data_IF_482676711689
#
_entry.id   IF_482676711689
#
_cell.length_a   1.000
_cell.length_b   1.000
_cell.length_c   1.000
_cell.angle_alpha   90.00
_cell.angle_beta   90.00
_cell.angle_gamma   90.00
#
_symmetry.space_group_name_H-M   'P 1'
#
loop_
_entity.id
_entity.type
_entity.pdbx_description
1 polymer ?
#
# COMPACT_ATOMS: atom_id res chain seq x y z
N UNK A 1 13.14 10.45 -31.51
CA UNK A 1 13.28 11.57 -31.64
C UNK A 1 12.29 11.81 -32.39
N UNK A 2 10.75 12.60 -32.81
CA UNK A 2 10.70 13.62 -33.45
C UNK A 2 9.25 14.11 -33.24
N UNK A 3 9.19 15.40 -32.85
CA UNK A 3 8.16 15.83 -31.87
C UNK A 3 6.94 16.46 -32.84
N UNK A 4 6.18 16.09 -32.74
CA UNK A 4 4.77 16.38 -34.00
C UNK A 4 4.13 17.31 -32.60
N UNK A 5 4.31 19.10 -33.25
CA UNK A 5 3.42 20.07 -32.26
C UNK A 5 2.13 20.01 -33.62
N UNK A 6 1.05 20.01 -32.67
CA UNK A 6 -0.46 20.56 -33.78
C UNK A 6 -0.35 22.01 -33.23
N UNK A 7 -0.78 22.82 -34.46
CA UNK A 7 -1.55 23.80 -33.70
C UNK A 7 -2.70 24.01 -33.26
N UNK A 8 -3.08 25.12 -32.37
CA UNK A 8 -4.28 25.81 -32.14
C UNK A 8 -4.58 26.42 -32.91
N UNK A 9 -5.96 26.34 -34.08
CA UNK A 9 -6.41 27.13 -35.06
C UNK A 9 -7.94 27.80 -33.96
N UNK A 10 -7.17 28.86 -33.94
CA UNK A 10 -8.51 30.44 -33.29
C UNK A 10 -9.25 30.76 -33.94
N UNK A 11 -10.68 30.13 -34.26
CA UNK A 11 -11.49 31.08 -34.84
C UNK A 11 -12.15 31.74 -34.04
N UNK A 12 -12.03 33.21 -35.09
CA UNK A 12 -12.82 34.35 -34.22
C UNK A 12 -14.35 34.59 -35.10
N UNK A 13 -15.33 34.36 -33.67
CA UNK A 13 -16.45 34.38 -34.31
C UNK A 13 -16.98 35.89 -34.06
N UNK A 14 -17.41 36.52 -34.96
CA UNK A 14 -17.81 37.95 -34.74
C UNK A 14 -19.61 37.66 -34.56
N UNK A 15 -20.04 38.19 -33.60
CA UNK A 15 -21.32 37.81 -33.29
C UNK A 15 -21.88 38.97 -33.00
N UNK A 16 -22.71 39.59 -34.46
CA UNK A 16 -23.73 40.64 -34.86
C UNK A 16 -24.36 40.76 -33.55
N UNK A 17 -25.09 41.65 -32.32
CA UNK A 17 -25.67 41.89 -31.71
C UNK A 17 -27.15 41.83 -32.31
N UNK A 18 -28.31 41.25 -31.69
CA UNK A 18 -29.89 41.68 -31.82
C UNK A 18 -30.19 42.04 -30.45
N UNK A 19 -30.31 43.23 -29.77
CA UNK A 19 -30.95 43.57 -28.52
C UNK A 19 -32.63 42.74 -28.53
N UNK A 20 -32.78 41.74 -27.65
CA UNK A 20 -34.06 41.07 -27.37
C UNK A 20 -33.72 41.24 -25.43
N UNK A 21 -34.46 42.46 -24.93
CA UNK A 21 -34.61 42.83 -23.94
C UNK A 21 -35.67 41.81 -23.09
N UNK A 22 -35.01 40.31 -22.37
CA UNK A 22 -35.89 39.43 -22.07
C UNK A 22 -35.15 39.02 -20.46
N UNK A 23 -35.43 39.53 -19.77
CA UNK A 23 -34.90 39.38 -18.17
C UNK A 23 -34.96 38.22 -17.71
N UNK A 24 -34.21 36.84 -17.94
CA UNK A 24 -33.94 35.79 -17.56
C UNK A 24 -32.98 35.49 -16.58
N UNK A 25 -33.66 35.44 -15.05
CA UNK A 25 -32.87 35.57 -14.29
C UNK A 25 -32.12 34.06 -14.03
N UNK A 26 -30.89 33.86 -14.72
CA UNK A 26 -30.37 32.67 -14.54
C UNK A 26 -29.95 32.47 -13.27
N UNK A 27 -30.32 31.37 -12.42
CA UNK A 27 -30.33 31.38 -11.73
C UNK A 27 -29.45 29.82 -11.28
N UNK A 28 -27.80 30.70 -11.29
CA UNK A 28 -26.40 29.40 -11.26
C UNK A 28 -26.77 28.70 -10.12
N UNK A 29 -27.23 27.20 -10.16
CA UNK A 29 -27.12 26.13 -9.23
C UNK A 29 -25.54 25.81 -9.05
N UNK A 30 -25.34 26.30 -8.00
CA UNK A 30 -23.55 26.14 -7.68
C UNK A 30 -23.75 24.59 -6.97
N UNK A 31 -23.09 24.04 -7.65
CA UNK A 31 -23.10 22.25 -7.03
C UNK A 31 -22.76 22.36 -5.81
N UNK A 32 -23.82 21.68 -5.07
CA UNK A 32 -23.24 21.55 -3.38
C UNK A 32 -22.50 20.27 -3.72
N UNK A 33 -20.76 21.06 -2.81
CA UNK A 33 -20.20 19.99 -2.60
C UNK A 33 -20.26 19.16 -1.28
N UNK A 34 -20.57 18.00 -1.24
CA UNK A 34 -21.37 17.24 -0.03
C UNK A 34 -19.47 17.00 0.28
N UNK A 35 -19.43 17.39 1.37
CA UNK A 35 -18.01 17.08 2.63
C UNK A 35 -18.23 16.18 2.90
N UNK A 36 -18.34 14.48 2.50
CA UNK A 36 -18.21 13.60 3.17
C UNK A 36 -17.56 13.29 4.12
N UNK A 37 -18.45 13.12 5.77
CA UNK A 37 -17.04 13.21 7.17
C UNK A 37 -16.20 11.31 6.67
N UNK A 38 -15.09 12.39 7.44
CA UNK A 38 -13.78 11.04 7.87
C UNK A 38 -14.98 9.40 8.08
N UNK A 39 -15.59 9.18 9.21
CA UNK A 39 -16.36 8.23 8.79
C UNK A 39 -16.80 7.53 7.79
N UNK A 40 -17.45 8.45 7.16
CA UNK A 40 -18.30 7.90 5.93
C UNK A 40 -17.30 7.61 5.02
N UNK A 41 -16.23 8.34 4.77
CA UNK A 41 -14.50 7.63 3.80
C UNK A 41 -14.52 6.42 4.35
N UNK A 42 -14.28 6.48 5.46
CA UNK A 42 -13.63 4.79 6.19
C UNK A 42 -14.71 3.85 6.21
N UNK A 43 -15.94 4.21 6.05
CA UNK A 43 -17.16 3.07 6.12
C UNK A 43 -16.86 2.44 4.30
N UNK A 44 -17.18 3.25 3.71
CA UNK A 44 -16.94 3.03 2.41
C UNK A 44 -15.79 2.37 1.97
N UNK A 45 -14.68 3.12 2.86
CA UNK A 45 -13.32 2.19 2.31
C UNK A 45 -13.30 0.33 2.78
N UNK A 46 -14.18 0.24 4.04
CA UNK A 46 -14.29 -1.25 4.34
C UNK A 46 -15.43 -1.69 3.40
N UNK A 47 -16.69 -0.89 3.07
CA UNK A 47 -17.35 -1.55 2.58
C UNK A 47 -17.02 -2.00 0.92
N UNK A 48 -16.42 -1.11 0.45
CA UNK A 48 -15.69 -1.23 -1.04
C UNK A 48 -15.12 -2.94 -0.99
N UNK A 49 -13.90 -3.17 -0.20
CA UNK A 49 -13.62 -4.94 0.03
C UNK A 49 -14.47 -5.76 0.25
N UNK A 50 -15.44 -5.42 0.89
CA UNK A 50 -16.97 -6.71 1.38
C UNK A 50 -16.62 -6.36 2.73
N UNK A 51 -16.58 -5.39 2.98
CA UNK A 51 -15.73 -5.63 4.79
C UNK A 51 -16.76 -4.87 5.71
N UNK A 52 -17.00 -5.00 7.07
CA UNK A 52 -17.61 -4.77 8.05
C UNK A 52 -16.62 -3.57 9.02
N UNK A 53 -17.06 -2.68 9.26
CA UNK A 53 -16.58 -1.53 10.38
C UNK A 53 -16.72 -2.26 12.04
N UNK A 54 -15.40 -2.81 12.04
CA UNK A 54 -15.73 -3.23 13.81
C UNK A 54 -15.46 -2.30 14.67
N UNK A 55 -15.85 -2.49 16.12
CA UNK A 55 -16.23 -1.56 16.98
C UNK A 55 -14.40 -1.20 17.81
N UNK A 56 -13.63 -1.06 17.01
CA UNK A 56 -12.51 -0.61 16.98
C UNK A 56 -11.63 -0.05 15.87
N UNK A 57 -12.53 0.36 15.02
CA UNK A 57 -12.29 1.23 13.50
C UNK A 57 -11.43 0.01 13.28
N UNK A 58 -11.43 -1.07 13.05
CA UNK A 58 -10.87 -2.56 11.99
C UNK A 58 -11.70 -2.60 10.89
N UNK A 59 -11.39 -2.66 10.08
CA UNK A 59 -12.09 -3.33 8.69
C UNK A 59 -11.95 -4.46 8.77
N UNK A 60 -12.94 -5.98 8.91
CA UNK A 60 -13.09 -7.09 8.51
C UNK A 60 -13.31 -7.12 7.21
N UNK A 61 -12.97 -7.99 6.57
CA UNK A 61 -13.05 -8.46 5.04
C UNK A 61 -13.15 -10.25 5.56
N UNK A 62 -14.40 -10.81 5.31
CA UNK A 62 -14.25 -12.20 5.31
C UNK A 62 -15.19 -13.18 3.83
N UNK A 63 -14.57 -14.18 3.39
CA UNK A 63 -15.12 -14.67 1.97
C UNK A 63 -14.97 -16.41 2.64
N UNK A 64 -15.69 -17.24 2.59
CA UNK A 64 -15.47 -18.53 3.08
C UNK A 64 -16.50 -19.25 1.79
N UNK A 65 -15.53 -20.09 0.87
CA UNK A 65 -16.56 -20.86 -0.11
C UNK A 65 -15.74 -22.35 0.14
N UNK A 66 -16.52 -23.26 -0.22
CA UNK A 66 -15.39 -24.68 -0.26
C UNK A 66 -14.20 -24.84 -1.11
N UNK A 67 -13.77 -23.56 -1.86
CA UNK A 67 -12.76 -23.50 -2.61
C UNK A 67 -11.63 -22.68 -1.90
N UNK A 68 -12.32 -21.63 -1.30
CA UNK A 68 -11.35 -20.95 -0.58
C UNK A 68 -11.60 -19.69 0.70
N UNK A 69 -10.70 -19.61 1.62
CA UNK A 69 -10.94 -18.55 2.58
C UNK A 69 -10.22 -17.38 2.65
N UNK A 70 -11.03 -16.41 2.63
CA UNK A 70 -10.08 -14.92 2.95
C UNK A 70 -10.47 -14.30 3.73
N UNK A 71 -9.94 -13.75 4.45
CA UNK A 71 -9.71 -13.19 5.93
C UNK A 71 -8.90 -11.78 5.65
N UNK A 72 -9.36 -11.03 5.78
CA UNK A 72 -8.03 -9.33 5.91
C UNK A 72 -8.75 -8.38 6.95
N UNK A 73 -7.67 -7.97 7.78
CA UNK A 73 -8.19 -7.00 9.21
C UNK A 73 -7.14 -6.30 8.79
N UNK A 74 -7.58 -4.54 8.83
CA UNK A 74 -6.34 -3.37 8.91
C UNK A 74 -7.09 -2.17 9.12
N UNK A 75 -6.97 -1.24 9.67
CA UNK A 75 -7.22 -0.46 10.46
C UNK A 75 -7.73 1.11 9.55
N UNK A 76 -8.39 1.77 9.26
CA UNK A 76 -9.52 2.71 9.15
C UNK A 76 -9.08 3.85 9.28
N UNK A 77 -7.92 4.31 10.38
CA UNK A 77 -7.48 5.91 10.60
C UNK A 77 -6.08 5.99 10.38
N UNK A 78 -5.52 4.72 9.03
CA UNK A 78 -4.66 5.34 8.05
C UNK A 78 -4.35 6.73 7.58
N UNK A 79 -3.69 7.37 7.49
CA UNK A 79 -4.04 8.71 6.65
C UNK A 79 -4.52 8.71 5.56
N UNK A 80 -3.41 8.15 4.46
CA UNK A 80 -3.66 7.78 3.05
C UNK A 80 -3.80 6.32 2.86
N UNK A 81 -5.03 6.35 3.69
CA UNK A 81 -6.01 5.08 3.46
C UNK A 81 -6.29 4.27 1.73
N UNK A 82 -6.35 5.07 0.87
CA UNK A 82 -6.63 4.89 -0.34
C UNK A 82 -5.76 3.98 -1.22
N UNK A 83 -4.36 4.37 -1.39
CA UNK A 83 -3.00 3.52 -1.28
C UNK A 83 -3.12 1.81 -0.81
N UNK A 84 -3.82 1.80 0.59
CA UNK A 84 -4.24 0.54 1.02
C UNK A 84 -5.40 -0.51 0.54
N UNK A 85 -6.13 0.66 0.47
CA UNK A 85 -7.45 -0.20 0.01
C UNK A 85 -6.99 -1.00 -1.74
N UNK A 86 -6.44 0.00 -2.69
CA UNK A 86 -6.25 -0.23 -3.47
C UNK A 86 -4.99 -1.45 -4.06
N UNK A 87 -4.30 -1.61 -2.82
CA UNK A 87 -3.55 -2.70 -2.38
C UNK A 87 -4.48 -4.03 -2.53
N UNK A 88 -5.34 -4.17 -1.61
CA UNK A 88 -6.21 -5.11 -0.86
C UNK A 88 -6.97 -5.80 -2.04
N UNK A 89 -7.74 -4.70 -2.76
CA UNK A 89 -8.49 -5.27 -3.46
C UNK A 89 -8.16 -5.74 -4.47
N UNK A 90 -6.63 -5.88 -5.60
CA UNK A 90 -6.31 -6.48 -6.31
C UNK A 90 -5.49 -7.34 -5.73
N UNK A 91 -5.27 -7.23 -4.60
CA UNK A 91 -4.78 -8.66 -4.00
C UNK A 91 -6.20 -9.74 -3.79
N UNK A 92 -6.49 -9.31 -3.61
CA UNK A 92 -8.27 -10.40 -3.64
C UNK A 92 -8.62 -10.84 -4.42
N UNK A 93 -8.58 -9.72 -5.62
CA UNK A 93 -9.02 -9.81 -6.89
C UNK A 93 -8.28 -10.86 -7.75
N UNK A 94 -6.88 -10.35 -7.44
CA UNK A 94 -5.71 -11.75 -8.30
C UNK A 94 -5.97 -13.09 -7.13
N UNK A 95 -6.35 -13.45 -6.10
CA UNK A 95 -6.18 -14.49 -5.59
C UNK A 95 -7.38 -14.96 -5.96
N UNK A 96 -8.52 -14.78 -5.91
CA UNK A 96 -9.77 -15.41 -6.39
C UNK A 96 -9.86 -15.71 -8.27
N UNK A 97 -9.15 -15.07 -8.19
CA UNK A 97 -8.95 -15.29 -10.59
C UNK A 97 -7.94 -16.34 -10.17
N UNK A 98 -6.61 -16.66 -9.58
CA UNK A 98 -6.18 -17.87 -9.64
C UNK A 98 -6.78 -18.73 -9.20
N UNK A 99 -7.37 -18.67 -8.10
CA UNK A 99 -8.43 -19.70 -7.54
C UNK A 99 -9.32 -20.52 -8.61
N UNK A 100 -9.95 -19.30 -9.36
CA UNK A 100 -11.02 -20.08 -10.34
C UNK A 100 -10.44 -20.64 -11.32
N UNK A 101 -9.00 -20.41 -11.97
CA UNK A 101 -8.56 -20.63 -13.26
C UNK A 101 -7.41 -21.75 -13.10
N UNK A 102 -6.83 -22.09 -11.76
CA UNK A 102 -5.85 -22.76 -11.78
C UNK A 102 -6.25 -23.73 -10.64
N UNK A 103 -7.04 -23.37 -9.33
CA UNK A 103 -7.42 -24.27 -8.18
C UNK A 103 -7.82 -25.65 -8.85
N UNK A 104 -9.09 -25.84 -9.83
CA UNK A 104 -9.45 -27.08 -9.64
C UNK A 104 -8.42 -27.86 -10.17
N UNK A 105 -7.66 -27.44 -10.80
CA UNK A 105 -6.49 -28.46 -11.38
C UNK A 105 -5.70 -29.35 -10.38
N UNK A 106 -5.51 -28.74 -9.23
CA UNK A 106 -4.66 -29.40 -8.21
C UNK A 106 -4.67 -30.46 -7.75
N UNK A 107 -6.73 -30.61 -6.75
CA UNK A 107 -6.99 -31.82 -5.93
C UNK A 107 -6.41 -31.79 -4.69
N UNK A 108 -6.26 -30.43 -4.18
CA UNK A 108 -5.82 -30.18 -2.54
C UNK A 108 -6.36 -30.93 -1.76
N UNK A 109 -8.02 -30.76 -2.10
CA UNK A 109 -8.75 -31.42 -0.65
C UNK A 109 -8.83 -30.44 0.50
N UNK A 110 -8.21 -29.17 0.57
CA UNK A 110 -8.54 -27.94 1.41
C UNK A 110 -8.96 -26.61 0.52
N UNK A 111 -9.78 -25.99 1.28
CA UNK A 111 -9.85 -25.08 0.30
C UNK A 111 -7.91 -23.75 0.53
N UNK A 112 -8.51 -23.10 -0.71
CA UNK A 112 -7.07 -22.36 -0.57
C UNK A 112 -7.35 -20.72 0.98
N UNK A 113 -6.55 -20.23 1.05
CA UNK A 113 -6.28 -19.25 2.01
C UNK A 113 -5.28 -17.57 1.21
N UNK A 114 -6.19 -16.52 1.90
CA UNK A 114 -5.52 -15.40 2.18
C UNK A 114 -5.51 -14.75 2.96
N UNK A 115 -4.89 -14.32 3.74
CA UNK A 115 -4.88 -13.82 5.50
C UNK A 115 -4.34 -12.56 5.25
N UNK A 116 -4.88 -11.16 5.87
CA UNK A 116 -4.08 -10.38 5.71
C UNK A 116 -3.86 -9.83 7.37
N UNK A 117 -3.18 -9.43 7.82
CA UNK A 117 -2.94 -8.90 8.95
C UNK A 117 -2.50 -6.97 9.06
N UNK A 118 -3.02 -6.13 9.35
CA UNK A 118 -1.81 -5.46 9.38
C UNK A 118 -1.33 -4.60 10.97
N UNK A 119 -0.17 -4.04 10.62
CA UNK A 119 0.73 -3.64 11.61
C UNK A 119 0.77 -1.91 11.74
N UNK A 120 0.06 -0.95 12.86
CA UNK A 120 0.77 0.33 12.64
C UNK A 120 2.08 0.28 13.26
N UNK A 121 2.90 1.51 13.43
CA UNK A 121 4.22 2.42 13.67
C UNK A 121 4.06 3.93 13.62
N UNK A 122 4.43 4.18 15.05
CA UNK A 122 4.67 5.37 14.67
C UNK A 122 5.81 5.87 15.05
N UNK A 123 6.33 7.15 14.40
CA UNK A 123 7.73 8.16 15.14
C UNK A 123 6.97 9.50 15.02
N UNK A 124 7.73 10.34 16.04
CA UNK A 124 7.57 11.44 15.97
C UNK A 124 6.25 12.31 16.68
N UNK A 125 5.86 13.51 16.52
CA UNK A 125 4.95 13.73 17.40
C UNK A 125 3.11 13.35 16.80
N UNK A 126 2.05 13.43 17.32
CA UNK A 126 1.17 12.73 16.90
C UNK A 126 0.55 13.93 15.29
N UNK A 127 1.16 15.33 15.56
CA UNK A 127 0.69 15.80 14.01
C UNK A 127 1.86 16.25 13.35
N UNK A 128 3.18 15.88 13.44
CA UNK A 128 4.33 16.19 12.37
C UNK A 128 5.49 14.87 12.58
N UNK A 129 4.86 13.78 13.03
CA UNK A 129 5.57 12.74 12.98
C UNK A 129 5.04 11.58 11.84
N UNK A 130 5.77 10.55 11.79
CA UNK A 130 5.25 9.38 10.82
C UNK A 130 4.14 8.15 11.26
N UNK A 131 3.40 8.01 10.29
CA UNK A 131 2.61 6.83 10.57
C UNK A 131 3.00 5.73 9.81
N UNK A 132 3.27 4.55 10.01
CA UNK A 132 3.66 3.41 9.14
C UNK A 132 2.19 2.38 9.10
N UNK A 133 2.12 1.73 8.49
CA UNK A 133 1.26 0.49 8.02
C UNK A 133 1.95 -0.76 7.10
N UNK A 134 2.11 -1.58 8.07
CA UNK A 134 2.10 -3.06 7.30
C UNK A 134 1.49 -4.11 7.18
N UNK A 135 1.02 -4.27 6.19
CA UNK A 135 0.35 -5.45 5.77
C UNK A 135 1.36 -7.07 5.68
N UNK A 136 1.08 -7.72 6.55
CA UNK A 136 1.16 -9.08 6.46
C UNK A 136 0.58 -10.15 5.94
N UNK A 137 0.70 -10.35 4.46
CA UNK A 137 -0.24 -11.46 3.67
C UNK A 137 0.66 -12.64 3.37
N UNK A 138 -0.84 -13.62 4.06
CA UNK A 138 -0.16 -15.25 4.03
C UNK A 138 -0.67 -15.60 2.91
N UNK A 139 -0.86 -15.88 1.98
CA UNK A 139 -1.15 -16.49 0.40
C UNK A 139 -0.60 -17.77 0.33
N UNK A 140 -1.38 -18.92 0.11
CA UNK A 140 -1.20 -20.32 -0.28
C UNK A 140 -1.86 -20.79 -2.21
N UNK A 141 -2.03 -19.90 -3.12
CA UNK A 141 -1.78 -19.68 -4.46
C UNK A 141 -0.45 -20.23 -4.80
N UNK A 142 -0.37 -20.33 -5.96
CA UNK A 142 0.99 -21.23 -6.34
C UNK A 142 1.33 -22.55 -6.24
N UNK A 143 2.01 -22.82 -7.14
CA UNK A 143 3.00 -24.39 -7.23
C UNK A 143 4.00 -24.48 -5.61
N UNK A 144 4.58 -23.92 -5.49
CA UNK A 144 5.41 -23.45 -3.70
C UNK A 144 4.68 -23.58 -2.89
N UNK A 145 3.49 -23.22 -2.61
CA UNK A 145 2.45 -22.80 -1.54
C UNK A 145 1.10 -23.57 -1.35
N UNK A 146 1.72 -24.97 -1.77
CA UNK A 146 0.60 -25.97 -1.90
C UNK A 146 0.32 -26.81 -0.68
N UNK A 147 1.32 -26.71 0.34
CA UNK A 147 1.73 -27.09 1.80
C UNK A 147 1.43 -26.30 2.81
N UNK A 148 2.02 -24.72 2.54
CA UNK A 148 1.90 -24.04 3.65
C UNK A 148 1.09 -22.73 2.61
N UNK A 149 1.01 -21.72 3.10
CA UNK A 149 0.95 -20.47 2.83
C UNK A 149 2.39 -19.98 2.45
N UNK A 150 2.52 -19.26 1.44
CA UNK A 150 4.04 -18.27 1.59
C UNK A 150 3.83 -17.05 2.17
N UNK A 151 4.55 -16.07 3.41
CA UNK A 151 4.26 -14.94 3.81
C UNK A 151 4.59 -13.47 3.20
N UNK A 152 4.57 -12.67 2.75
CA UNK A 152 4.75 -11.66 2.03
C UNK A 152 4.42 -10.22 2.91
N UNK A 153 5.39 -9.19 2.32
CA UNK A 153 4.93 -7.63 2.96
C UNK A 153 4.13 -6.82 2.30
N UNK A 154 3.60 -6.10 2.56
CA UNK A 154 3.38 -4.77 1.58
C UNK A 154 3.38 -3.09 2.85
N UNK A 155 4.51 -2.25 2.74
CA UNK A 155 4.58 -1.08 3.59
C UNK A 155 3.94 -0.23 2.88
N UNK A 156 3.38 0.65 3.84
CA UNK A 156 3.22 2.32 3.28
C UNK A 156 2.97 2.93 5.14
N UNK A 157 4.41 4.01 4.13
CA UNK A 157 4.95 5.03 5.66
C UNK A 157 3.98 6.25 4.85
N UNK A 158 3.78 7.66 5.71
CA UNK A 158 3.34 8.43 5.57
C UNK A 158 4.19 9.82 6.92
N UNK A 159 4.25 10.91 5.96
CA UNK A 159 4.69 11.90 6.77
C UNK A 159 3.23 12.87 7.43
N UNK A 160 2.88 13.17 9.11
CA UNK A 160 2.06 13.20 9.17
C UNK A 160 1.98 15.17 8.80
N UNK A 161 2.88 15.73 9.26
CA UNK A 161 3.29 17.28 8.61
C UNK A 161 3.64 17.68 7.16
N UNK A 162 3.97 16.64 6.50
CA UNK A 162 3.72 16.68 4.49
C UNK A 162 2.66 16.69 4.50
N UNK A 163 1.98 15.48 4.90
CA UNK A 163 0.43 14.72 4.23
C UNK A 163 0.87 14.29 2.68
N UNK A 164 2.48 13.61 3.23
CA UNK A 164 3.15 12.82 1.95
C UNK A 164 3.14 11.32 2.20
N UNK A 165 3.48 10.45 1.28
CA UNK A 165 4.02 9.03 1.22
C UNK A 165 5.49 9.10 1.43
N UNK A 166 6.18 8.70 1.90
CA UNK A 166 7.63 8.11 2.56
C UNK A 166 7.76 6.85 1.48
N UNK A 167 8.21 6.85 0.32
CA UNK A 167 8.95 5.66 -0.07
C UNK A 167 10.37 5.58 0.06
N UNK A 168 11.00 4.54 -0.16
CA UNK A 168 12.17 4.16 -0.22
C UNK A 168 13.33 5.12 -0.29
N UNK A 169 13.10 5.50 -1.57
CA UNK A 169 13.76 6.83 -1.87
C UNK A 169 13.97 7.77 -1.43
N UNK A 170 12.46 8.28 -0.83
CA UNK A 170 12.23 9.77 -0.11
C UNK A 170 12.88 9.47 1.51
N UNK A 171 12.82 8.14 1.67
CA UNK A 171 13.51 8.37 3.24
C UNK A 171 14.79 8.40 3.47
N UNK A 172 15.69 8.64 2.25
CA UNK A 172 17.12 9.20 2.41
C UNK A 172 17.05 10.22 1.44
N UNK A 173 18.27 10.83 2.26
CA UNK A 173 18.86 12.10 1.35
C UNK A 173 19.08 12.11 -0.09
N UNK A 174 18.58 12.96 -1.27
CA UNK A 174 19.38 12.55 -2.74
C UNK A 174 20.62 12.48 -2.82
N UNK A 175 21.13 11.53 -3.53
CA UNK A 175 22.39 11.22 -3.85
C UNK A 175 23.32 10.88 -2.20
N UNK A 176 22.65 10.19 -1.21
CA UNK A 176 23.31 8.96 -0.20
C UNK A 176 23.57 7.51 -1.45
N UNK A 177 24.02 6.86 -0.57
CA UNK A 177 24.39 5.55 -0.45
C UNK A 177 23.78 4.70 -0.07
N UNK A 178 22.57 4.52 0.16
CA UNK A 178 22.00 3.99 1.66
C UNK A 178 22.39 1.93 1.29
N UNK A 179 22.05 1.91 0.36
CA UNK A 179 21.96 0.31 0.32
C UNK A 179 24.12 0.04 0.73
N UNK A 180 24.59 1.18 0.58
CA UNK A 180 26.05 0.38 1.34
C UNK A 180 26.22 0.53 3.06
N UNK A 181 25.21 0.49 3.60
CA UNK A 181 25.23 1.06 5.35
C UNK A 181 24.27 -0.14 5.10
N UNK A 182 22.66 -0.54 4.38
CA UNK A 182 22.16 -1.20 4.77
C UNK A 182 22.18 -2.88 4.69
N UNK A 183 23.45 -2.98 3.46
CA UNK A 183 23.60 -4.18 3.08
C UNK A 183 24.10 -5.44 4.08
N UNK A 184 25.46 -4.19 4.48
CA UNK A 184 26.26 -5.33 5.27
C UNK A 184 25.54 -5.65 6.85
N UNK A 185 24.25 -4.66 7.27
CA UNK A 185 24.03 -4.81 8.68
C UNK A 185 22.73 -6.05 8.47
N UNK A 186 21.82 -6.00 7.21
CA UNK A 186 21.17 -7.15 7.10
C UNK A 186 21.60 -8.22 6.88
N UNK A 187 22.70 -8.55 5.97
CA UNK A 187 23.96 -10.04 5.86
C UNK A 187 24.25 -10.17 7.25
N UNK A 188 24.20 -9.16 7.88
CA UNK A 188 24.68 -9.95 9.26
C UNK A 188 23.97 -10.20 10.29
N UNK A 189 22.46 -9.88 10.08
CA UNK A 189 21.86 -10.24 11.26
C UNK A 189 21.24 -11.12 10.71
N UNK A 190 20.78 -11.44 9.30
CA UNK A 190 20.06 -12.53 8.93
C UNK A 190 20.90 -13.96 8.35
N UNK A 191 22.74 -13.44 8.39
CA UNK A 191 23.35 -14.46 8.08
C UNK A 191 23.05 -14.75 6.50
N UNK A 192 23.18 -14.05 5.91
CA UNK A 192 22.65 -14.21 4.25
C UNK A 192 23.93 -13.98 3.62
N UNK A 193 24.10 -14.48 2.16
CA UNK A 193 24.87 -14.28 1.13
C UNK A 193 24.88 -12.71 1.03
N UNK A 194 26.03 -12.54 0.69
CA UNK A 194 26.57 -11.17 -0.13
C UNK A 194 26.37 -10.69 -1.46
N UNK A 195 25.49 -9.85 -1.55
CA UNK A 195 25.86 -9.06 -2.81
C UNK A 195 24.61 -9.06 -3.56
N UNK A 196 23.88 -9.67 -3.28
CA UNK A 196 22.19 -9.71 -3.81
C UNK A 196 20.79 -9.01 -3.24
N UNK A 197 21.38 -8.09 -2.90
CA UNK A 197 20.12 -6.78 -1.84
C UNK A 197 20.35 -5.50 -2.41
N UNK A 198 19.08 -5.35 -3.46
CA UNK A 198 18.94 -3.78 -4.04
C UNK A 198 17.38 -2.94 -3.41
N UNK A 199 17.43 -1.97 -3.85
CA UNK A 199 16.43 -0.66 -3.35
C UNK A 199 14.73 -2.09 -3.08
N UNK A 200 14.48 -2.75 -3.61
CA UNK A 200 13.70 -3.77 -4.15
C UNK A 200 13.38 -4.37 -3.15
N UNK A 201 14.45 -4.89 -2.61
CA UNK A 201 14.53 -5.27 -1.28
C UNK A 201 14.01 -4.59 -0.10
N UNK A 202 14.10 -3.45 -0.20
CA UNK A 202 13.90 -2.23 0.79
C UNK A 202 12.11 -2.24 0.90
N UNK A 203 11.75 -2.16 0.24
CA UNK A 203 10.49 -1.17 -0.42
C UNK A 203 9.45 -1.84 1.03
N UNK A 204 9.49 -2.54 1.56
CA UNK A 204 8.60 -2.81 3.11
C UNK A 204 9.38 -2.48 3.94
N UNK A 205 9.34 -1.37 4.79
CA UNK A 205 9.60 -1.04 5.90
C UNK A 205 8.43 0.12 6.63
N UNK A 206 8.96 0.22 8.12
CA UNK A 206 8.40 0.97 9.12
C UNK A 206 8.93 2.13 10.05
N UNK A 207 8.41 2.88 10.27
CA UNK A 207 9.23 4.34 11.38
C UNK A 207 8.99 3.87 12.23
N UNK A 208 9.68 3.90 13.20
CA UNK A 208 9.92 4.07 14.59
C UNK A 208 10.91 5.45 15.12
N UNK A 209 10.42 5.83 16.39
CA UNK A 209 11.40 6.60 16.69
C UNK A 209 13.19 6.52 17.08
N UNK A 210 13.11 4.80 17.19
CA UNK A 210 14.65 4.90 17.42
C UNK A 210 15.03 3.97 16.05
N UNK A 211 14.25 3.28 15.07
CA UNK A 211 14.74 2.18 13.98
C UNK A 211 13.48 2.79 12.83
N UNK A 212 14.57 2.31 11.72
CA UNK A 212 13.59 2.06 10.76
C UNK A 212 13.98 0.57 10.38
N UNK A 213 12.30 -0.18 10.89
CA UNK A 213 12.55 -1.65 10.69
C UNK A 213 11.99 -2.32 9.32
N UNK A 214 12.80 -3.16 8.52
CA UNK A 214 12.44 -3.29 7.00
C UNK A 214 11.99 -4.91 7.22
N UNK A 215 10.61 -5.96 6.39
CA UNK A 215 10.35 -6.67 6.60
C UNK A 215 10.80 -7.41 5.01
N UNK A 216 10.64 -8.65 5.45
CA UNK A 216 11.49 -9.89 3.79
C UNK A 216 10.18 -10.99 4.24
N UNK A 217 10.45 -10.49 2.66
CA UNK A 217 8.97 -11.96 2.98
C UNK A 217 9.71 -13.28 2.65
N UNK A 218 9.24 -13.99 2.64
CA UNK A 218 9.20 -15.63 3.52
C UNK A 218 10.49 -15.76 2.06
N UNK A 219 11.86 -16.17 1.97
CA UNK A 219 13.03 -17.04 1.04
C UNK A 219 13.37 -15.48 0.29
N UNK A 220 12.83 -14.04 0.92
CA UNK A 220 13.06 -13.04 0.07
C UNK A 220 14.93 -12.88 -0.21
N UNK A 221 15.91 -12.85 0.94
CA UNK A 221 17.06 -12.63 1.74
C UNK A 221 17.55 -13.92 1.90
N UNK A 222 17.27 -14.52 2.95
CA UNK A 222 17.48 -16.06 3.13
C UNK A 222 16.36 -17.44 3.25
N UNK A 223 16.98 -17.95 2.18
CA UNK A 223 16.10 -19.59 1.65
C UNK A 223 16.51 -20.53 3.13
N UNK A 224 15.09 -20.34 4.08
CA UNK A 224 14.99 -20.92 5.19
C UNK A 224 13.51 -21.12 5.49
N UNK A 225 13.48 -22.30 6.27
CA UNK A 225 11.69 -22.78 7.24
C UNK A 225 11.30 -22.18 7.85
N UNK A 226 12.25 -20.47 8.24
CA UNK A 226 11.67 -19.97 9.39
C UNK A 226 10.40 -19.08 9.18
N UNK A 227 10.01 -18.78 7.61
CA UNK A 227 8.85 -17.80 7.54
C UNK A 227 10.10 -16.39 7.27
N UNK A 228 9.03 -15.73 7.14
CA UNK A 228 8.95 -13.93 6.94
C UNK A 228 10.45 -13.58 8.00
N UNK A 229 11.25 -12.39 7.14
CA UNK A 229 12.29 -12.15 8.18
C UNK A 229 12.27 -10.53 8.28
N UNK A 230 12.84 -9.90 9.77
CA UNK A 230 12.94 -8.16 9.66
C UNK A 230 13.96 -8.15 10.46
N UNK A 231 14.24 -6.76 9.86
CA UNK A 231 15.75 -6.63 10.19
C UNK A 231 15.59 -4.49 10.79
N UNK A 232 15.52 -4.61 12.42
CA UNK A 232 15.23 -3.03 12.78
C UNK A 232 16.73 -2.82 12.54
N UNK A 233 17.29 -1.79 11.77
CA UNK A 233 18.15 -0.71 11.76
C UNK A 233 17.88 0.43 12.79
N UNK A 234 18.70 1.02 13.32
CA UNK A 234 18.79 1.92 14.39
C UNK A 234 19.08 3.40 13.45
N UNK A 235 18.05 4.66 13.67
CA UNK A 235 18.06 5.40 13.22
C UNK A 235 19.86 5.93 13.24
N UNK A 236 20.70 6.20 14.93
CA UNK A 236 21.71 6.30 14.76
C UNK A 236 22.53 5.74 13.65
N UNK A 237 22.63 4.42 13.69
CA UNK A 237 23.46 4.19 12.17
C UNK A 237 23.16 4.95 10.85
N UNK A 238 21.97 4.95 10.56
CA UNK A 238 21.39 6.07 9.44
C UNK A 238 21.37 7.51 9.27
N UNK A 239 21.54 7.71 10.81
CA UNK A 239 21.53 9.61 11.15
C UNK A 239 22.36 10.58 9.39
N UNK A 240 22.99 9.94 9.14
CA UNK A 240 24.31 10.57 8.16
C UNK A 240 23.61 10.26 6.55
N UNK A 241 22.37 9.46 6.36
CA UNK A 241 21.50 9.18 5.23
C UNK A 241 20.11 9.79 4.99
N UNK A 242 19.36 9.88 6.44
CA UNK A 242 18.06 10.12 6.46
C UNK A 242 17.79 11.48 6.28
N UNK A 243 16.96 11.84 5.10
CA UNK A 243 15.73 13.00 4.66
C UNK A 243 15.35 13.83 5.91
#
# INVERSE_FOLDING_TARGET
MKRIALMVVIATVAIAGVAACGTSKVTHRTPAVTTTTPAAQQQSACTHLNGTVGPDQTCHVRSVTPTYKIDISFPLDYPDLQPVIGFLDRGRAGFIDWVSKIGPQHKRGRPYQYVVTAKTFRSGTPDSGTQSLVLQIDNDTGLANEGHPNTTFAGFNFDLGKRSPITFEMLFRPGTQPLEVLNPIVERQLHAAPGDLTEQTYQNFALTDDAVIFFFAQNQVVSDNNGPHRVAVLRTELASLLA
#
